data_IF_517453900761
#
_entry.id   IF_517453900761
#
_cell.length_a   1.000
_cell.length_b   1.000
_cell.length_c   1.000
_cell.angle_alpha   90.00
_cell.angle_beta   90.00
_cell.angle_gamma   90.00
#
_symmetry.space_group_name_H-M   'P 1'
#
loop_
_entity.id
_entity.type
_entity.pdbx_description
1 polymer ?
#
# COMPACT_ATOMS: atom_id res chain seq x y z
N UNK A 1 27.40 23.47 1.66
CA UNK A 1 27.86 22.27 1.15
C UNK A 1 26.70 21.40 0.35
N UNK A 2 26.20 22.02 -0.94
CA UNK A 2 25.66 21.16 -1.04
C UNK A 2 25.76 20.04 -2.22
N UNK A 3 25.42 18.87 -1.02
CA UNK A 3 26.07 17.27 -1.07
C UNK A 3 24.68 17.29 -2.50
N UNK A 4 26.00 17.11 -3.76
CA UNK A 4 25.27 16.30 -5.68
C UNK A 4 24.83 15.27 -4.81
N UNK A 5 23.07 15.37 -5.04
CA UNK A 5 22.37 14.37 -4.89
C UNK A 5 22.98 13.31 -6.07
N UNK A 6 23.39 11.98 -5.74
CA UNK A 6 23.95 10.95 -6.37
C UNK A 6 22.12 10.83 -7.65
N UNK A 7 22.50 10.65 -8.98
CA UNK A 7 21.32 10.57 -9.88
C UNK A 7 20.98 8.77 -9.46
N UNK A 8 19.35 8.86 -9.37
CA UNK A 8 18.87 7.64 -8.93
C UNK A 8 18.51 7.24 -10.08
N UNK A 9 19.13 5.98 -10.52
CA UNK A 9 19.01 5.15 -12.13
C UNK A 9 17.49 4.81 -12.13
N UNK A 10 17.12 4.00 -11.16
CA UNK A 10 15.69 3.45 -11.12
C UNK A 10 14.83 4.81 -11.72
N UNK A 11 14.93 5.80 -10.93
CA UNK A 11 13.79 6.84 -11.36
C UNK A 11 14.33 7.20 -13.05
N UNK A 12 15.12 6.96 -13.59
CA UNK A 12 15.55 7.13 -15.03
C UNK A 12 14.98 6.35 -15.67
N UNK A 13 14.89 5.14 -15.23
CA UNK A 13 14.13 3.51 -16.00
C UNK A 13 12.75 3.81 -16.02
N UNK A 14 12.25 4.47 -14.64
CA UNK A 14 10.64 4.40 -14.29
C UNK A 14 10.21 5.74 -15.63
N UNK A 15 10.89 6.66 -16.27
CA UNK A 15 10.20 7.18 -17.45
C UNK A 15 9.75 6.05 -18.67
N UNK A 16 10.37 5.36 -18.30
CA UNK A 16 9.75 4.24 -19.93
C UNK A 16 8.55 3.64 -19.35
N UNK A 17 7.96 3.57 -18.27
CA UNK A 17 6.80 2.99 -17.62
C UNK A 17 5.54 3.97 -18.07
N UNK A 18 4.86 3.45 -19.29
CA UNK A 18 3.33 4.32 -19.62
C UNK A 18 2.66 4.23 -19.15
N UNK A 19 2.06 3.15 -17.47
CA UNK A 19 1.33 3.01 -16.63
C UNK A 19 0.56 1.92 -17.25
N UNK A 20 1.02 0.77 -18.24
CA UNK A 20 -0.19 0.01 -18.12
C UNK A 20 0.61 -1.43 -18.15
N UNK A 21 2.10 -1.38 -18.86
CA UNK A 21 2.80 -2.94 -18.69
C UNK A 21 3.80 -2.97 -17.89
N UNK A 22 3.01 -4.04 -16.91
CA UNK A 22 3.98 -5.03 -15.81
C UNK A 22 5.40 -5.62 -16.52
N UNK A 23 5.27 -6.13 -17.64
CA UNK A 23 6.23 -6.32 -17.68
C UNK A 23 7.51 -5.43 -17.18
N UNK A 24 7.28 -4.62 -17.93
CA UNK A 24 8.20 -3.22 -18.03
C UNK A 24 9.02 -3.21 -16.56
N UNK A 25 7.92 -2.69 -15.95
CA UNK A 25 8.17 -2.89 -14.18
C UNK A 25 8.89 -4.38 -13.46
N UNK A 26 8.52 -5.68 -14.16
CA UNK A 26 9.30 -6.58 -13.95
C UNK A 26 10.79 -6.19 -14.09
N UNK A 27 11.28 -6.11 -15.24
CA UNK A 27 12.24 -5.84 -15.98
C UNK A 27 13.46 -4.91 -15.32
N UNK A 28 12.56 -3.59 -14.70
CA UNK A 28 13.34 -2.76 -13.69
C UNK A 28 13.83 -3.30 -12.34
N UNK A 29 12.36 -4.13 -11.80
CA UNK A 29 13.10 -5.00 -10.71
C UNK A 29 14.03 -5.73 -10.53
N UNK A 30 14.17 -6.48 -11.87
CA UNK A 30 14.82 -7.53 -12.06
C UNK A 30 16.23 -7.03 -12.64
N UNK A 31 16.28 -5.56 -12.58
CA UNK A 31 17.45 -5.46 -12.92
C UNK A 31 18.11 -4.13 -11.89
N UNK A 32 17.48 -4.13 -10.87
CA UNK A 32 17.33 -3.25 -9.93
C UNK A 32 18.05 -3.68 -8.56
N UNK A 33 17.40 -5.06 -8.55
CA UNK A 33 16.64 -5.67 -7.30
C UNK A 33 18.15 -6.35 -5.96
N UNK A 34 19.24 -6.67 -6.68
CA UNK A 34 20.64 -7.04 -6.00
C UNK A 34 21.07 -5.86 -5.80
N UNK A 35 21.23 -4.57 -6.15
CA UNK A 35 21.57 -3.16 -5.28
C UNK A 35 21.21 -2.86 -3.92
N UNK A 36 22.04 -3.31 -3.40
CA UNK A 36 21.86 -2.89 -1.61
C UNK A 36 20.85 -1.74 -1.66
N UNK A 37 20.65 -0.93 -2.04
CA UNK A 37 20.57 0.28 -2.22
C UNK A 37 18.87 0.61 -2.88
N UNK A 38 18.29 -0.89 -3.57
CA UNK A 38 17.02 -1.11 -3.88
C UNK A 38 15.95 -0.29 -3.60
N UNK A 39 15.71 -0.69 -2.19
CA UNK A 39 14.22 -0.43 -1.66
C UNK A 39 14.45 1.26 -0.93
N UNK A 40 15.77 2.22 -1.26
CA UNK A 40 15.69 3.09 -0.61
C UNK A 40 15.79 4.32 -1.93
N UNK A 41 15.83 3.54 -3.31
CA UNK A 41 16.09 4.00 -4.79
C UNK A 41 14.54 4.11 -5.28
N UNK A 42 14.48 3.20 -4.82
CA UNK A 42 12.56 3.20 -4.96
C UNK A 42 11.74 3.89 -4.21
N UNK A 43 11.95 4.23 -2.84
CA UNK A 43 11.33 4.73 -1.93
C UNK A 43 11.55 6.35 -2.52
N UNK A 44 12.80 7.26 -3.07
CA UNK A 44 13.62 7.95 -3.59
C UNK A 44 12.21 8.21 -5.15
N UNK A 45 12.16 7.70 -5.69
CA UNK A 45 11.19 7.34 -6.80
C UNK A 45 10.05 7.77 -6.40
N UNK A 46 9.30 7.17 -5.56
CA UNK A 46 7.94 7.39 -5.29
C UNK A 46 7.74 8.33 -4.58
N UNK A 47 8.72 9.19 -3.93
CA UNK A 47 8.74 10.65 -3.28
C UNK A 47 8.89 11.55 -4.18
N UNK A 48 9.39 11.46 -5.57
CA UNK A 48 10.36 12.92 -6.65
C UNK A 48 9.12 13.28 -7.05
N UNK A 49 9.47 14.71 -7.11
CA UNK A 49 8.37 15.48 -7.79
C UNK A 49 7.40 14.87 -8.86
N UNK A 50 6.67 14.75 -9.66
CA UNK A 50 6.32 14.59 -10.80
C UNK A 50 6.68 15.14 -11.89
N UNK A 51 7.16 14.76 -12.72
CA UNK A 51 8.24 15.29 -13.92
C UNK A 51 7.27 15.95 -14.70
N UNK A 52 6.11 15.42 -14.68
CA UNK A 52 4.81 16.08 -15.82
C UNK A 52 3.81 15.41 -14.93
N UNK A 53 2.44 15.72 -15.87
CA UNK A 53 1.22 15.86 -15.24
C UNK A 53 0.98 14.15 -14.96
N UNK A 54 2.25 13.31 -15.50
CA UNK A 54 2.05 11.64 -15.62
C UNK A 54 2.09 10.99 -14.40
N UNK A 55 1.16 10.31 -13.97
CA UNK A 55 1.39 9.91 -12.51
C UNK A 55 1.79 8.38 -12.72
N UNK A 56 2.57 7.77 -13.75
CA UNK A 56 2.96 6.82 -14.26
C UNK A 56 4.26 6.36 -13.61
N UNK A 57 5.27 7.35 -13.56
CA UNK A 57 6.80 6.89 -12.48
C UNK A 57 5.99 6.40 -11.60
N UNK A 58 5.67 7.36 -10.32
CA UNK A 58 4.68 7.26 -9.13
C UNK A 58 4.40 5.83 -9.18
N UNK A 59 3.13 5.52 -9.93
CA UNK A 59 2.22 4.09 -10.11
C UNK A 59 3.37 3.17 -10.03
N UNK A 60 4.50 3.09 -10.85
CA UNK A 60 5.76 2.10 -10.93
C UNK A 60 6.51 2.01 -10.05
N UNK A 61 7.03 3.00 -9.26
CA UNK A 61 8.06 2.85 -7.95
C UNK A 61 6.65 2.52 -7.14
N UNK A 62 5.49 2.69 -6.38
CA UNK A 62 4.92 2.26 -5.94
C UNK A 62 4.53 0.49 -5.94
N UNK A 63 4.39 0.76 -7.10
CA UNK A 63 4.42 -1.09 -7.82
C UNK A 63 5.40 -1.65 -7.38
N UNK A 64 6.87 -1.35 -7.22
CA UNK A 64 8.05 -1.78 -6.82
C UNK A 64 8.09 -2.17 -5.51
N UNK A 65 7.90 -1.33 -4.64
CA UNK A 65 7.83 -1.67 -3.63
C UNK A 65 6.74 -2.66 -2.89
N UNK A 66 5.53 -2.96 -3.72
CA UNK A 66 4.99 -3.99 -3.81
C UNK A 66 5.36 -4.71 -4.04
N UNK A 67 5.71 -5.37 -5.18
CA UNK A 67 6.52 -6.39 -5.50
C UNK A 67 7.89 -7.16 -4.48
N UNK A 68 8.39 -5.57 -4.20
CA UNK A 68 9.83 -6.32 -3.49
C UNK A 68 9.00 -6.77 -1.81
N UNK A 69 7.93 -6.12 -1.63
CA UNK A 69 7.65 -7.03 -0.43
C UNK A 69 6.74 -8.46 -0.88
N UNK A 70 6.13 -8.76 -1.58
CA UNK A 70 6.11 -9.64 -2.35
C UNK A 70 7.01 -11.12 -2.51
N UNK A 71 8.14 -10.52 -3.02
CA UNK A 71 9.65 -11.73 -2.86
C UNK A 71 10.51 -11.57 -1.45
N UNK A 72 9.40 -10.83 -0.21
CA UNK A 72 10.26 -11.22 0.96
C UNK A 72 10.99 -9.92 1.71
N UNK A 73 10.60 -8.98 0.82
CA UNK A 73 11.43 -7.39 1.64
C UNK A 73 10.53 -7.27 2.53
N UNK A 74 11.33 -7.08 3.91
CA UNK A 74 10.95 -6.73 5.12
C UNK A 74 10.38 -4.95 4.74
N UNK A 75 9.70 -4.53 5.69
CA UNK A 75 9.62 -3.48 5.79
C UNK A 75 9.47 -2.67 7.68
N UNK A 76 10.71 -2.59 7.54
CA UNK A 76 11.15 -2.51 9.33
C UNK A 76 10.19 -0.82 9.73
N UNK A 77 9.68 -0.41 10.76
CA UNK A 77 9.02 0.55 10.75
C UNK A 77 9.45 2.16 10.76
N UNK A 78 10.87 2.15 10.41
CA UNK A 78 11.54 3.42 9.83
C UNK A 78 10.96 3.79 8.04
N UNK A 79 10.41 2.53 7.73
CA UNK A 79 10.69 2.14 5.93
C UNK A 79 8.88 2.01 5.96
N UNK A 80 8.13 1.72 7.21
CA UNK A 80 6.50 1.89 7.23
C UNK A 80 6.30 3.36 7.28
N UNK A 81 7.39 4.18 8.16
CA UNK A 81 6.93 5.51 8.21
C UNK A 81 7.36 6.20 6.97
N UNK A 82 7.97 5.72 6.33
CA UNK A 82 8.11 6.26 4.47
C UNK A 82 7.48 6.10 3.48
N UNK A 83 6.41 4.67 4.18
CA UNK A 83 5.43 4.06 3.13
C UNK A 83 3.81 5.41 3.60
N UNK A 84 4.04 5.27 4.70
CA UNK A 84 3.06 6.77 5.62
C UNK A 84 2.90 7.92 4.61
N UNK A 85 4.50 8.31 4.83
CA UNK A 85 4.59 9.57 4.02
C UNK A 85 4.20 9.52 2.37
N UNK A 86 3.85 8.56 1.84
CA UNK A 86 3.50 8.75 0.41
C UNK A 86 2.21 9.05 0.32
N UNK A 87 1.31 8.42 1.41
CA UNK A 87 -0.43 9.02 1.45
C UNK A 87 -0.93 9.93 0.57
N UNK A 88 0.22 11.30 1.17
CA UNK A 88 -0.26 12.84 0.75
C UNK A 88 -0.35 13.08 -1.07
N UNK A 89 0.93 11.89 -1.63
CA UNK A 89 1.43 12.59 -2.91
C UNK A 89 0.83 11.29 -3.81
N UNK A 90 -0.50 10.87 -3.60
CA UNK A 90 -1.27 9.52 -3.96
C UNK A 90 -2.33 10.49 -4.73
N UNK A 91 -2.32 10.62 -6.09
CA UNK A 91 -3.11 11.04 -7.34
C UNK A 91 -3.97 9.97 -8.27
N UNK A 92 -3.57 9.02 -8.03
CA UNK A 92 -3.89 7.69 -9.06
C UNK A 92 -4.60 6.81 -7.95
N UNK A 93 -5.76 5.88 -8.07
CA UNK A 93 -6.44 4.95 -7.94
C UNK A 93 -5.21 3.81 -7.41
N UNK A 94 -4.65 3.41 -8.37
CA UNK A 94 -3.53 2.24 -8.73
C UNK A 94 -2.43 2.44 -7.87
N UNK A 95 -1.98 3.80 -7.39
CA UNK A 95 -0.91 4.59 -6.10
C UNK A 95 -2.02 3.43 -5.20
N UNK A 96 -2.74 4.40 -4.61
CA UNK A 96 -3.77 3.81 -3.38
C UNK A 96 -3.61 2.53 -2.94
N UNK A 97 -3.98 1.63 -4.55
CA UNK A 97 -4.30 0.03 -4.55
C UNK A 97 -3.14 -0.36 -3.91
N UNK A 98 -2.22 -0.02 -4.42
CA UNK A 98 -0.67 -0.81 -4.38
C UNK A 98 -0.52 -0.12 -2.61
N UNK A 99 -0.42 0.59 -2.29
CA UNK A 99 0.07 1.21 -0.89
C UNK A 99 -1.03 0.48 0.08
N UNK A 100 -2.24 0.24 0.14
CA UNK A 100 -2.81 -0.58 0.84
C UNK A 100 -2.43 -1.72 1.02
N UNK A 101 -2.06 -2.40 -0.50
CA UNK A 101 -1.93 -3.73 -0.42
C UNK A 101 -0.52 -3.53 0.60
N UNK A 102 0.52 -3.30 0.37
CA UNK A 102 1.20 -3.00 1.58
C UNK A 102 1.33 -3.24 3.09
N UNK A 103 0.34 -1.90 3.13
CA UNK A 103 -0.34 -1.62 4.47
C UNK A 103 -0.85 -2.51 5.55
N UNK A 104 -1.66 -3.51 3.96
CA UNK A 104 -2.42 -4.24 5.01
C UNK A 104 -1.36 -5.88 5.69
N UNK A 105 -0.07 -5.93 4.88
CA UNK A 105 0.44 -6.88 5.64
C UNK A 105 1.71 -6.64 6.33
N UNK A 106 2.00 -5.51 6.21
CA UNK A 106 3.34 -4.73 7.70
C UNK A 106 2.47 -4.54 9.14
N UNK A 107 3.46 -4.71 9.91
CA UNK A 107 2.85 -4.00 11.50
C UNK A 107 2.76 -2.26 11.23
N UNK A 108 1.63 -1.59 11.69
CA UNK A 108 1.82 -0.56 11.29
C UNK A 108 1.93 0.51 12.56
N UNK A 109 3.29 0.79 12.58
CA UNK A 109 3.64 1.63 13.90
C UNK A 109 2.84 2.17 14.83
N UNK A 110 2.48 2.69 16.21
CA UNK A 110 1.39 3.49 16.85
C UNK A 110 1.30 4.90 16.75
N UNK A 111 2.60 5.52 16.00
CA UNK A 111 2.54 7.12 15.54
C UNK A 111 2.08 7.09 14.38
N UNK A 112 1.73 6.29 13.26
CA UNK A 112 1.64 6.13 12.24
C UNK A 112 0.03 5.42 11.76
N UNK A 113 -0.75 4.88 13.04
CA UNK A 113 -1.92 4.27 13.03
C UNK A 113 -2.74 5.22 12.28
N UNK A 114 -3.46 6.43 12.91
CA UNK A 114 -4.12 6.90 12.70
C UNK A 114 -4.15 7.91 11.75
N UNK A 115 -2.67 8.52 10.43
CA UNK A 115 -2.41 8.25 8.96
C UNK A 115 -2.98 7.28 8.52
N UNK A 116 -3.03 6.22 8.64
CA UNK A 116 -3.58 5.11 7.80
C UNK A 116 -4.57 4.61 7.92
N UNK A 117 -5.76 4.99 9.28
CA UNK A 117 -6.89 4.75 9.37
C UNK A 117 -7.57 6.03 8.79
N UNK A 118 -7.17 7.46 8.77
CA UNK A 118 -7.65 8.05 8.01
C UNK A 118 -7.73 7.53 6.06
N UNK A 119 -6.58 7.30 5.96
CA UNK A 119 -6.61 7.33 4.49
C UNK A 119 -7.32 6.01 4.49
N UNK A 120 -7.13 4.60 5.28
CA UNK A 120 -7.83 3.41 5.01
C UNK A 120 -9.92 3.97 4.90
N UNK A 121 -10.14 4.99 5.81
CA UNK A 121 -11.55 5.57 5.61
C UNK A 121 -11.79 6.15 4.41
N UNK A 122 -10.62 7.10 4.13
CA UNK A 122 -11.13 7.71 2.65
C UNK A 122 -11.12 6.58 0.96
N UNK A 123 -10.64 5.70 1.41
CA UNK A 123 -10.52 5.07 0.67
C UNK A 123 -11.11 3.99 0.05
N UNK A 124 -12.41 3.63 1.58
CA UNK A 124 -13.48 2.76 1.78
C UNK A 124 -14.45 3.28 0.91
N UNK A 125 -14.27 3.98 0.34
CA UNK A 125 -15.68 4.49 -0.40
C UNK A 125 -15.36 4.99 -2.15
N UNK A 126 -14.32 4.25 -2.48
CA UNK A 126 -13.68 4.71 -3.62
C UNK A 126 -14.07 3.95 -4.59
N UNK A 127 -14.40 4.71 -6.05
CA UNK A 127 -14.96 3.91 -7.05
C UNK A 127 -14.90 2.79 -7.07
N UNK A 128 -13.46 2.65 -7.66
CA UNK A 128 -12.79 1.75 -7.65
C UNK A 128 -12.94 0.13 -6.38
N UNK A 129 -13.39 -1.06 -7.06
CA UNK A 129 -13.58 -2.13 -6.22
C UNK A 129 -12.25 -2.64 -5.39
N UNK A 130 -11.51 -2.37 -6.27
CA UNK A 130 -10.18 -3.06 -5.14
C UNK A 130 -9.67 -2.34 -4.32
N UNK A 131 -9.63 -0.63 -4.51
CA UNK A 131 -9.03 -0.23 -3.70
C UNK A 131 -10.26 0.14 -2.25
N UNK A 132 -11.60 -0.13 -2.47
CA UNK A 132 -12.33 -0.59 -1.51
C UNK A 132 -12.07 -1.95 -0.85
N UNK A 133 -11.83 -2.68 -1.09
CA UNK A 133 -11.81 -3.96 -0.44
C UNK A 133 -10.47 -4.05 0.04
N UNK A 134 -9.23 -3.22 -0.24
CA UNK A 134 -7.92 -3.27 0.31
C UNK A 134 -7.70 -2.47 1.88
N UNK A 135 -8.82 -1.56 1.16
CA UNK A 135 -9.12 -0.01 2.52
C UNK A 135 -9.52 -1.05 3.64
N UNK A 136 -10.93 -1.89 3.07
CA UNK A 136 -12.08 -1.93 4.62
C UNK A 136 -10.81 -3.30 5.41
N UNK A 137 -10.24 -4.35 4.53
CA UNK A 137 -9.09 -4.70 4.95
C UNK A 137 -8.15 -3.94 5.97
N UNK A 138 -7.57 -3.04 5.38
CA UNK A 138 -6.57 -2.43 6.12
C UNK A 138 -7.22 -1.52 7.55
N UNK A 139 -8.24 -1.42 7.95
CA UNK A 139 -9.44 -0.60 8.47
C UNK A 139 -9.29 -1.79 9.68
N UNK A 140 -9.78 -2.74 9.03
CA UNK A 140 -10.00 -3.80 10.51
C UNK A 140 -8.54 -4.15 11.13
N UNK A 141 -7.76 -4.11 10.39
CA UNK A 141 -6.32 -4.42 11.23
C UNK A 141 -5.96 -3.31 11.82
N UNK A 142 -6.14 -2.52 11.30
CA UNK A 142 -5.38 -0.68 12.05
C UNK A 142 -6.38 -0.81 13.62
N UNK A 143 -7.95 -1.05 13.03
CA UNK A 143 -8.95 -0.86 14.23
C UNK A 143 -8.93 -1.22 15.53
N UNK A 144 -8.17 -2.92 15.11
CA UNK A 144 -7.85 -3.58 16.31
C UNK A 144 -7.21 -3.05 17.54
N UNK A 145 -6.25 -2.32 17.14
CA UNK A 145 -5.60 -1.66 17.78
C UNK A 145 -6.08 -0.23 18.67
N UNK A 146 -6.97 0.26 17.93
CA UNK A 146 -7.72 1.31 18.41
C UNK A 146 -9.11 1.24 19.21
N UNK A 147 -9.54 0.84 20.07
CA UNK A 147 -10.58 0.69 20.97
C UNK A 147 -11.37 1.10 20.49
N UNK A 148 -11.52 2.70 20.87
CA UNK A 148 -12.71 3.37 20.12
C UNK A 148 -13.08 3.21 18.94
N UNK A 149 -12.10 2.72 17.93
CA UNK A 149 -12.64 2.68 16.61
C UNK A 149 -13.08 2.07 16.13
N UNK A 150 -13.40 1.00 16.78
CA UNK A 150 -13.74 -0.97 16.41
C UNK A 150 -14.81 -0.64 15.73
N UNK A 151 -15.75 -0.18 16.73
CA UNK A 151 -17.61 -1.03 16.18
C UNK A 151 -17.77 -0.05 15.31
N UNK A 152 -17.14 0.93 14.76
CA UNK A 152 -17.34 2.11 13.45
C UNK A 152 -16.65 1.34 12.49
N UNK A 153 -15.41 0.57 12.93
CA UNK A 153 -15.08 -0.02 11.66
C UNK A 153 -15.62 -1.54 11.30
N UNK A 154 -16.38 -2.14 12.58
CA UNK A 154 -17.14 -3.06 11.99
C UNK A 154 -18.21 -2.78 11.37
N UNK A 155 -18.80 -1.64 11.51
CA UNK A 155 -20.09 -1.68 10.87
C UNK A 155 -19.94 -0.90 9.80
N UNK A 156 -18.30 -0.38 9.14
CA UNK A 156 -18.32 -0.17 7.38
C UNK A 156 -18.29 -1.56 6.91
N UNK A 157 -17.46 -2.55 7.58
CA UNK A 157 -17.02 -3.91 7.12
C UNK A 157 -18.75 -4.67 6.62
N UNK A 158 -19.46 -4.42 7.80
CA UNK A 158 -20.49 -5.08 8.00
C UNK A 158 -21.56 -4.70 6.72
N UNK A 159 -21.55 -3.56 6.46
CA UNK A 159 -21.61 -2.67 5.07
C UNK A 159 -21.41 -3.09 3.99
N UNK A 160 -20.34 -3.06 4.03
CA UNK A 160 -19.84 -3.91 2.58
C UNK A 160 -19.89 -4.91 2.68
N UNK A 161 -20.46 -5.96 3.28
CA UNK A 161 -20.78 -7.26 3.41
C UNK A 161 -22.23 -7.50 2.28
N UNK A 162 -22.86 -6.82 2.83
CA UNK A 162 -24.24 -6.55 2.56
C UNK A 162 -24.55 -6.30 1.10
N UNK A 163 -23.66 -5.00 0.86
CA UNK A 163 -24.24 -4.35 -0.45
C UNK A 163 -23.28 -4.33 -1.43
N UNK A 164 -21.60 -4.54 -1.15
CA UNK A 164 -20.72 -4.40 -2.13
C UNK A 164 -20.40 -5.70 -2.99
N UNK A 165 -19.21 -5.82 -4.12
CA UNK A 165 -19.48 -6.74 -5.24
C UNK A 165 -18.63 -7.79 -4.33
N UNK A 166 -18.90 -9.52 -4.63
CA UNK A 166 -18.42 -10.83 -4.60
C UNK A 166 -16.70 -10.23 -3.82
N UNK A 167 -15.94 -9.39 -4.82
CA UNK A 167 -14.53 -9.60 -4.57
C UNK A 167 -14.06 -8.96 -3.46
N UNK A 168 -15.48 -7.58 -2.92
CA UNK A 168 -15.16 -6.71 -1.62
C UNK A 168 -15.13 -8.04 -0.84
N UNK A 169 -16.54 -8.48 0.08
CA UNK A 169 -16.42 -9.25 0.26
C UNK A 169 -15.98 -10.44 0.62
N UNK A 170 -15.58 -11.06 -0.40
CA UNK A 170 -14.24 -11.96 -0.34
C UNK A 170 -12.93 -11.81 0.73
N UNK A 171 -12.56 -10.56 0.29
CA UNK A 171 -11.17 -9.85 1.03
C UNK A 171 -11.42 -9.58 2.44
N UNK A 172 -12.93 -9.22 2.64
CA UNK A 172 -13.07 -8.53 4.27
C UNK A 172 -13.27 -9.86 4.95
N UNK A 173 -13.87 -10.70 4.52
CA UNK A 173 -13.99 -12.28 5.09
C UNK A 173 -12.26 -12.76 5.47
N UNK A 174 -11.82 -13.12 4.39
CA UNK A 174 -10.19 -13.33 4.64
C UNK A 174 -9.11 -11.82 5.71
N UNK A 175 -10.01 -10.93 5.26
CA UNK A 175 -9.18 -9.93 6.36
C UNK A 175 -9.61 -10.37 7.68
N UNK A 176 -10.48 -10.45 7.92
CA UNK A 176 -11.62 -11.12 9.38
C UNK A 176 -10.65 -12.66 10.14
N UNK A 177 -10.64 -13.40 8.92
CA UNK A 177 -9.86 -14.83 9.33
C UNK A 177 -8.22 -14.63 9.79
N UNK A 178 -8.03 -13.88 9.09
CA UNK A 178 -6.18 -13.22 9.20
C UNK A 178 -6.20 -12.71 10.33
N UNK A 179 -7.26 -12.15 10.99
CA UNK A 179 -7.33 -11.48 12.09
C UNK A 179 -7.71 -12.61 13.22
N UNK A 180 -8.55 -13.46 13.17
CA UNK A 180 -9.01 -14.73 13.88
C UNK A 180 -7.75 -15.86 14.36
N UNK A 181 -6.99 -15.95 13.01
CA UNK A 181 -6.00 -16.06 13.56
C UNK A 181 -4.56 -15.72 13.93
N UNK A 182 -4.33 -14.55 13.99
CA UNK A 182 -3.89 -13.73 14.59
C UNK A 182 -3.79 -14.29 16.22
N UNK A 183 -4.77 -13.77 16.91
CA UNK A 183 -5.67 -14.07 18.13
C UNK A 183 -5.74 -15.35 18.36
N UNK A 184 -5.61 -16.39 18.01
CA UNK A 184 -5.42 -18.07 18.41
C UNK A 184 -7.01 -18.05 18.24
N UNK A 185 -8.03 -17.50 17.61
CA UNK A 185 -9.43 -18.34 17.96
C UNK A 185 -9.35 -19.09 16.62
N UNK A 186 -10.62 -19.96 16.37
CA UNK A 186 -10.82 -21.16 15.26
C UNK A 186 -11.36 -20.56 14.38
N UNK A 187 -11.50 -20.95 13.24
CA UNK A 187 -12.34 -20.27 11.86
C UNK A 187 -13.29 -20.10 11.91
N UNK A 188 -14.12 -19.49 11.28
CA UNK A 188 -15.45 -19.27 10.68
C UNK A 188 -15.76 -20.13 10.57
N UNK A 189 -17.42 -20.92 10.38
CA UNK A 189 -17.87 -21.89 10.13
C UNK A 189 -18.54 -21.63 8.19
#
# INVERSE_FOLDING_TARGET
MARRARANPLLADLRFYDGTSVAVLEQIASAHRDDPRYLDLVFEAATAEPMDADHAPRSGAIWLLRNAHRQGAAFPPAQVKRLVALIPLLTHWEQALNLLQILDAVPIPANNRRAVLAFAESSASDANTLVRAWAISVLLKVGRTLNAERDRIDQIADEALRTDKASVRARIRRAREEIRRASGLPPLP
#
